data_IF_995841170434
#
_entry.id   IF_995841170434
#
_cell.length_a   1.000
_cell.length_b   1.000
_cell.length_c   1.000
_cell.angle_alpha   90.00
_cell.angle_beta   90.00
_cell.angle_gamma   90.00
#
_symmetry.space_group_name_H-M   'P 1'
#
loop_
_entity.id
_entity.type
_entity.pdbx_description
1 polymer ?
#
# COMPACT_ATOMS: atom_id res chain seq x y z
N UNK A 1 -9.91 38.69 -29.13
CA UNK A 1 -9.28 36.94 -28.85
C UNK A 1 -8.63 36.76 -27.45
N UNK A 2 -10.16 35.81 -27.03
CA UNK A 2 -9.81 35.37 -25.64
C UNK A 2 -8.82 34.36 -25.12
N UNK A 3 -7.59 33.76 -24.75
CA UNK A 3 -7.24 33.12 -24.16
C UNK A 3 -7.80 32.38 -23.42
N UNK A 4 -8.63 31.77 -23.75
CA UNK A 4 -9.46 30.86 -22.68
C UNK A 4 -8.47 30.06 -22.08
N UNK A 5 -7.59 30.22 -20.80
CA UNK A 5 -7.14 29.94 -19.70
C UNK A 5 -7.37 28.69 -19.30
N UNK A 6 -7.69 27.43 -19.88
CA UNK A 6 -8.07 26.18 -19.98
C UNK A 6 -7.24 25.52 -18.37
N UNK A 7 -8.36 26.07 -17.43
CA UNK A 7 -8.30 26.18 -15.87
C UNK A 7 -8.54 24.85 -15.50
N UNK A 8 -8.76 23.67 -16.50
CA UNK A 8 -8.68 22.30 -16.41
C UNK A 8 -7.49 21.76 -16.02
N UNK A 9 -6.43 22.30 -16.98
CA UNK A 9 -4.85 22.08 -16.81
C UNK A 9 -4.68 22.13 -15.24
N UNK A 10 -5.15 22.77 -14.35
CA UNK A 10 -4.54 22.93 -13.01
C UNK A 10 -4.58 22.41 -11.85
N UNK A 11 -5.25 21.21 -12.50
CA UNK A 11 -6.10 20.23 -11.42
C UNK A 11 -5.47 18.65 -11.88
N UNK A 12 -4.61 18.51 -11.09
CA UNK A 12 -4.17 17.07 -11.51
C UNK A 12 -2.52 16.14 -11.90
N UNK A 13 -1.90 16.93 -12.49
CA UNK A 13 -0.76 16.94 -12.68
C UNK A 13 0.54 15.55 -11.15
N UNK A 14 -0.49 15.16 -10.75
CA UNK A 14 0.65 14.14 -9.79
C UNK A 14 0.98 13.12 -10.72
N UNK A 15 2.47 13.45 -10.53
CA UNK A 15 3.13 12.36 -11.36
C UNK A 15 2.91 10.65 -10.73
N UNK A 16 2.47 9.92 -12.24
CA UNK A 16 2.40 8.68 -11.52
C UNK A 16 3.50 7.79 -11.29
N UNK A 17 4.27 7.92 -12.10
CA UNK A 17 5.56 7.59 -12.03
C UNK A 17 6.42 7.63 -10.70
N UNK A 18 6.20 8.98 -10.16
CA UNK A 18 6.61 9.43 -8.52
C UNK A 18 6.03 8.76 -7.35
N UNK A 19 4.43 8.70 -7.40
CA UNK A 19 3.99 7.94 -6.98
C UNK A 19 4.21 6.22 -6.79
N UNK A 20 4.41 5.72 -8.20
CA UNK A 20 4.75 4.41 -8.37
C UNK A 20 6.34 4.13 -7.57
N UNK A 21 7.06 4.88 -7.72
CA UNK A 21 8.86 4.92 -7.16
C UNK A 21 8.68 4.97 -5.77
N UNK A 22 8.09 5.49 -5.01
CA UNK A 22 7.54 5.85 -3.73
C UNK A 22 6.62 4.45 -3.06
N UNK A 23 5.92 4.07 -3.99
CA UNK A 23 5.36 2.67 -3.27
C UNK A 23 6.25 1.63 -3.43
N UNK A 24 6.72 1.79 -4.60
CA UNK A 24 7.86 0.19 -4.61
C UNK A 24 8.73 0.50 -3.91
N UNK A 25 9.68 1.56 -3.67
CA UNK A 25 10.62 1.12 -2.94
C UNK A 25 10.23 1.02 -1.13
N UNK A 26 9.27 2.02 -0.61
CA UNK A 26 8.63 1.76 0.53
C UNK A 26 8.30 0.37 0.81
N UNK A 27 7.42 -0.42 -0.45
CA UNK A 27 6.94 -1.36 0.01
C UNK A 27 8.02 -3.06 -0.23
N UNK A 28 8.81 -2.20 -1.09
CA UNK A 28 10.09 -3.50 -1.24
C UNK A 28 11.64 -3.20 0.22
N UNK A 29 11.10 -2.30 0.63
CA UNK A 29 11.67 -2.13 1.90
C UNK A 29 11.73 -2.76 2.92
N UNK A 30 10.32 -2.62 3.45
CA UNK A 30 9.36 -3.26 4.60
C UNK A 30 9.36 -5.15 4.26
N UNK A 31 9.33 -5.22 2.57
CA UNK A 31 9.22 -6.24 2.74
C UNK A 31 10.59 -7.58 3.14
N UNK A 32 11.78 -6.61 2.41
CA UNK A 32 13.12 -7.25 3.16
C UNK A 32 13.40 -7.28 4.50
N UNK A 33 12.43 -6.12 5.03
CA UNK A 33 12.84 -6.25 6.76
C UNK A 33 12.08 -7.47 7.43
N UNK A 34 10.64 -7.58 6.69
CA UNK A 34 10.08 -8.85 7.33
C UNK A 34 10.50 -10.40 6.59
N UNK A 35 11.11 -10.34 5.73
CA UNK A 35 12.54 -11.24 4.86
C UNK A 35 13.23 -11.75 6.20
N UNK A 36 14.05 -10.63 6.54
CA UNK A 36 14.97 -10.95 7.50
C UNK A 36 14.37 -11.58 8.86
N UNK A 37 12.93 -11.19 9.35
CA UNK A 37 12.25 -11.91 10.56
C UNK A 37 11.79 -13.20 10.01
N UNK A 38 11.88 -13.67 8.65
CA UNK A 38 11.69 -14.66 8.36
C UNK A 38 12.44 -15.77 8.47
N UNK A 39 13.68 -15.48 7.47
CA UNK A 39 15.01 -16.08 8.28
C UNK A 39 15.61 -16.08 9.48
N UNK A 40 15.34 -14.94 10.11
CA UNK A 40 15.94 -15.20 11.63
C UNK A 40 14.94 -15.66 12.60
N UNK A 41 13.59 -16.13 12.15
CA UNK A 41 12.36 -16.22 13.08
C UNK A 41 12.43 -16.52 14.54
N UNK A 42 13.18 -17.37 14.65
CA UNK A 42 13.70 -17.83 16.59
C UNK A 42 14.04 -16.52 17.08
N UNK A 43 15.03 -15.81 16.50
CA UNK A 43 15.77 -14.76 17.42
C UNK A 43 14.76 -13.70 17.11
N UNK A 44 14.13 -13.43 16.00
CA UNK A 44 12.83 -12.76 16.70
C UNK A 44 11.14 -12.81 17.27
N UNK A 45 11.09 -14.05 17.48
CA UNK A 45 10.42 -14.44 18.98
C UNK A 45 10.98 -14.66 19.92
N UNK A 46 11.60 -14.62 20.19
CA UNK A 46 12.61 -14.36 21.59
C UNK A 46 12.53 -12.90 22.05
N UNK A 47 12.71 -11.86 21.05
CA UNK A 47 13.01 -10.24 20.83
C UNK A 47 11.62 -10.14 21.29
N UNK A 48 10.75 -10.47 20.74
CA UNK A 48 9.28 -9.82 20.78
C UNK A 48 8.62 -10.41 22.35
N UNK A 49 9.82 -11.61 22.69
CA UNK A 49 9.32 -12.17 23.97
C UNK A 49 9.05 -11.29 24.92
N UNK A 50 11.11 -10.80 24.47
CA UNK A 50 11.65 -10.01 25.87
C UNK A 50 10.66 -8.82 26.04
N UNK A 51 9.86 -8.27 25.18
CA UNK A 51 8.89 -6.88 25.24
C UNK A 51 7.82 -6.93 26.36
N UNK A 52 7.91 -8.52 26.95
CA UNK A 52 7.02 -8.43 27.64
C UNK A 52 5.28 -8.86 27.76
N UNK A 53 5.12 -8.92 25.74
CA UNK A 53 4.06 -9.20 25.75
C UNK A 53 2.85 -10.14 25.71
N UNK A 54 1.79 -10.23 25.36
CA UNK A 54 0.40 -11.30 25.66
C UNK A 54 1.01 -11.74 24.37
N UNK A 55 1.07 -13.60 24.58
CA UNK A 55 0.70 -13.92 22.63
C UNK A 55 1.88 -13.56 22.28
N UNK A 56 3.45 -13.88 22.64
CA UNK A 56 4.50 -12.89 21.33
C UNK A 56 4.50 -13.68 20.38
N UNK A 57 3.81 -15.06 20.15
CA UNK A 57 4.49 -15.76 19.21
C UNK A 57 3.46 -15.19 17.91
N UNK A 58 2.39 -14.89 18.50
CA UNK A 58 1.03 -14.76 17.62
C UNK A 58 1.49 -13.14 17.01
N UNK A 59 2.41 -12.17 17.67
CA UNK A 59 2.44 -10.88 17.59
C UNK A 59 4.08 -10.69 16.89
N UNK A 60 4.48 -11.87 16.79
CA UNK A 60 5.74 -12.07 16.22
C UNK A 60 5.34 -12.45 14.81
N UNK A 61 4.50 -13.58 14.37
CA UNK A 61 3.70 -13.58 13.42
C UNK A 61 3.39 -12.89 12.52
N UNK A 62 2.17 -11.57 13.06
CA UNK A 62 1.53 -11.26 12.82
C UNK A 62 2.96 -9.74 12.07
N UNK A 63 3.61 -9.66 13.09
CA UNK A 63 4.75 -8.54 12.74
C UNK A 63 5.26 -9.54 11.00
N UNK A 64 5.35 -10.25 10.57
CA UNK A 64 5.93 -10.80 9.75
C UNK A 64 5.15 -10.38 8.86
N UNK A 65 3.78 -10.97 8.83
CA UNK A 65 2.65 -10.50 8.04
C UNK A 65 2.76 -9.31 7.38
N UNK A 66 2.41 -8.62 8.46
CA UNK A 66 2.56 -6.58 8.22
C UNK A 66 3.31 -6.39 7.23
N UNK A 67 4.76 -6.50 7.95
CA UNK A 67 5.95 -6.33 6.83
C UNK A 67 5.93 -6.92 5.70
N UNK A 68 6.07 -8.46 5.87
CA UNK A 68 6.70 -8.66 4.45
C UNK A 68 5.40 -9.00 3.80
N UNK A 69 4.10 -9.36 3.86
CA UNK A 69 3.06 -9.13 2.86
C UNK A 69 2.90 -8.08 2.85
N UNK A 70 2.19 -7.14 3.97
CA UNK A 70 2.12 -5.42 3.59
C UNK A 70 3.03 -5.26 2.50
N UNK A 71 4.58 -4.90 3.02
CA UNK A 71 5.71 -4.71 1.91
C UNK A 71 5.33 -5.27 0.44
N UNK A 72 4.83 -6.50 0.09
CA UNK A 72 5.00 -6.57 -1.10
C UNK A 72 3.90 -6.50 -1.65
N UNK A 73 2.32 -6.73 -0.75
CA UNK A 73 1.69 -5.92 -1.33
C UNK A 73 1.43 -4.24 -1.93
N UNK A 74 1.99 -3.60 -0.87
CA UNK A 74 2.11 -1.93 -1.03
C UNK A 74 3.11 -2.28 -2.57
N UNK A 75 3.89 -2.78 -2.44
CA UNK A 75 5.42 -2.41 -3.70
C UNK A 75 4.57 -2.99 -5.15
N UNK A 76 3.25 -4.27 -5.35
CA UNK A 76 2.50 -4.32 -6.57
C UNK A 76 1.45 -3.48 -6.27
N UNK A 77 0.85 -2.87 -5.38
CA UNK A 77 -0.32 -2.08 -5.02
C UNK A 77 -1.39 -3.26 -5.43
N UNK A 78 -1.55 -3.69 -4.75
CA UNK A 78 -2.45 -4.93 -4.53
C UNK A 78 -2.94 -4.39 -3.21
N UNK A 79 -4.32 -4.82 -3.05
CA UNK A 79 -5.11 -4.18 -1.41
C UNK A 79 -4.73 -3.29 -1.34
N UNK A 80 -3.92 -1.88 -1.98
CA UNK A 80 -3.26 -1.42 -1.11
C UNK A 80 -3.64 -0.39 0.06
N UNK A 81 -4.95 -0.08 0.27
CA UNK A 81 -5.17 0.13 1.71
C UNK A 81 -5.11 -0.77 3.05
N UNK A 82 -5.40 -1.87 2.63
CA UNK A 82 -5.05 -3.24 3.83
C UNK A 82 -4.21 -3.36 4.05
N UNK A 83 -2.56 -3.56 2.45
CA UNK A 83 -1.26 -3.31 2.68
C UNK A 83 -0.18 -2.69 3.45
N UNK A 84 -1.12 -1.14 3.13
CA UNK A 84 -0.66 -0.27 3.53
C UNK A 84 -0.98 0.35 5.23
N UNK A 85 -2.25 -0.50 5.51
CA UNK A 85 -2.79 -0.43 6.87
C UNK A 85 -1.96 -1.55 7.88
N UNK A 86 -1.47 -2.61 7.01
CA UNK A 86 -0.49 -4.16 7.97
C UNK A 86 0.84 -3.11 8.12
N UNK A 87 1.98 -2.34 7.32
CA UNK A 87 2.65 -1.69 7.35
C UNK A 87 2.21 -0.60 8.58
N UNK A 88 1.81 0.60 8.60
CA UNK A 88 1.34 1.00 9.73
C UNK A 88 1.33 0.66 10.74
N UNK A 89 0.55 -0.66 10.79
CA UNK A 89 0.03 -1.36 12.73
C UNK A 89 1.45 -0.97 13.04
N UNK A 90 2.58 -2.08 11.71
CA UNK A 90 3.80 -3.11 12.34
C UNK A 90 4.51 -1.80 12.83
N UNK A 91 4.70 -0.47 12.31
CA UNK A 91 5.37 0.95 12.32
C UNK A 91 5.02 1.51 13.42
N UNK A 92 4.03 1.70 14.09
CA UNK A 92 3.45 2.21 15.01
C UNK A 92 3.92 1.24 16.30
N UNK A 93 3.40 -0.09 16.43
CA UNK A 93 4.37 -0.96 17.24
C UNK A 93 5.50 -1.01 17.31
N UNK A 94 6.36 -0.87 16.26
CA UNK A 94 7.80 -0.77 17.01
C UNK A 94 8.15 0.81 17.15
N UNK A 95 7.60 1.86 16.91
CA UNK A 95 7.84 3.06 16.99
C UNK A 95 7.68 2.90 18.61
N UNK A 96 6.44 2.70 19.45
CA UNK A 96 6.64 2.28 20.73
C UNK A 96 6.56 1.91 21.83
N UNK A 97 6.99 0.22 21.19
CA UNK A 97 7.32 -0.55 21.79
C UNK A 97 9.22 -0.75 22.06
N UNK A 98 9.45 -0.28 20.66
CA UNK A 98 11.02 -0.60 20.82
C UNK A 98 11.74 0.78 20.56
N UNK A 99 11.51 1.81 19.82
CA UNK A 99 12.17 2.81 19.26
C UNK A 99 12.66 4.48 20.20
N UNK A 100 11.48 4.46 20.97
CA UNK A 100 10.50 5.44 21.26
C UNK A 100 11.49 5.76 22.10
N UNK A 101 12.04 5.07 23.55
CA UNK A 101 12.76 5.14 24.38
C UNK A 101 14.69 5.63 23.86
N UNK A 102 14.54 5.07 22.48
CA UNK A 102 16.10 5.61 22.08
C UNK A 102 16.02 6.93 21.38
N UNK A 103 15.21 7.67 21.86
CA UNK A 103 15.10 9.23 20.66
C UNK A 103 14.55 9.09 19.50
N UNK A 104 15.28 9.73 18.58
CA UNK A 104 14.55 10.11 17.06
C UNK A 104 15.51 9.33 16.57
N UNK A 105 16.97 9.59 16.37
CA UNK A 105 17.50 9.05 15.20
C UNK A 105 17.90 7.99 15.25
N UNK A 106 18.11 6.62 14.22
CA UNK A 106 18.02 5.72 13.78
C UNK A 106 19.41 5.20 14.03
N UNK A 107 20.65 5.61 14.24
CA UNK A 107 21.62 5.41 14.25
C UNK A 107 22.11 4.83 15.89
N UNK A 108 21.04 5.52 17.03
CA UNK A 108 21.24 5.09 18.27
C UNK A 108 19.83 4.17 18.76
N UNK A 109 19.23 3.54 17.36
CA UNK A 109 17.87 2.45 17.97
C UNK A 109 16.87 3.36 17.62
N UNK A 110 16.69 4.95 17.60
CA UNK A 110 15.40 5.64 17.45
C UNK A 110 14.57 5.14 16.30
N UNK A 111 13.49 6.44 16.61
CA UNK A 111 11.93 6.03 15.80
C UNK A 111 11.95 6.79 14.72
N UNK A 112 13.11 7.68 14.04
CA UNK A 112 13.06 7.72 13.07
C UNK A 112 12.82 7.35 11.58
N UNK A 113 13.34 5.71 11.71
CA UNK A 113 12.78 5.03 10.37
C UNK A 113 11.88 4.43 10.51
N UNK A 114 10.97 4.12 11.64
CA UNK A 114 9.80 3.49 11.76
C UNK A 114 8.51 4.54 11.55
N UNK A 115 9.00 6.22 11.88
CA UNK A 115 7.83 7.47 11.88
C UNK A 115 7.90 7.92 10.01
N UNK A 116 9.07 7.48 9.29
CA UNK A 116 9.21 7.69 8.06
C UNK A 116 8.15 6.75 6.97
N UNK A 117 8.58 5.55 7.79
CA UNK A 117 7.71 4.39 6.95
C UNK A 117 6.44 4.49 7.59
N UNK A 118 6.04 4.37 8.97
CA UNK A 118 4.38 4.67 8.87
C UNK A 118 3.57 6.08 8.21
N UNK A 119 4.49 6.88 8.09
CA UNK A 119 3.87 8.17 7.28
C UNK A 119 3.93 7.84 6.05
N UNK A 120 4.50 6.77 5.52
CA UNK A 120 4.43 6.62 4.14
C UNK A 120 3.25 5.78 3.77
N UNK A 121 3.31 4.86 4.94
CA UNK A 121 2.04 3.55 4.87
C UNK A 121 0.56 4.71 4.79
N UNK A 122 0.61 6.01 6.23
CA UNK A 122 -0.77 6.37 5.95
C UNK A 122 -0.87 7.43 4.76
N UNK A 123 0.15 7.82 3.93
CA UNK A 123 -0.07 8.45 2.80
C UNK A 123 -0.85 7.42 1.84
N UNK A 124 -0.32 6.27 1.66
CA UNK A 124 -1.11 5.22 0.74
C UNK A 124 -2.52 4.91 1.18
N UNK A 125 -2.54 4.63 2.23
CA UNK A 125 -3.71 4.34 3.38
C UNK A 125 -4.35 5.47 2.52
N UNK A 126 -4.47 6.66 2.74
CA UNK A 126 -5.38 8.15 2.62
C UNK A 126 -5.70 7.87 1.07
N UNK A 127 -4.37 8.13 0.20
CA UNK A 127 -4.41 8.56 -0.93
C UNK A 127 -4.93 6.97 -1.71
N UNK A 128 -4.74 5.99 -1.82
CA UNK A 128 -4.74 4.65 -3.01
C UNK A 128 -3.64 4.65 -3.54
N UNK A 129 -3.41 3.90 -4.44
CA UNK A 129 -2.54 2.97 -4.93
C UNK A 129 -1.95 3.91 -6.24
N UNK A 130 -2.40 5.26 -7.11
CA UNK A 130 -2.09 5.49 -8.33
C UNK A 130 -2.23 4.64 -9.50
N UNK A 131 -2.06 5.30 -10.31
CA UNK A 131 -2.50 4.04 -11.89
C UNK A 131 -1.93 3.04 -11.87
N UNK A 132 -0.51 3.12 -12.04
CA UNK A 132 0.55 1.72 -12.26
C UNK A 132 0.28 1.03 -10.76
N UNK A 133 -0.43 0.28 -10.65
CA UNK A 133 -1.02 -0.65 -9.46
C UNK A 133 -1.85 -1.90 -10.14
N UNK A 134 -1.60 -3.11 -9.32
CA UNK A 134 -2.66 -4.14 -9.53
C UNK A 134 -3.86 -3.93 -9.24
N UNK A 135 -4.25 -3.04 -8.30
CA UNK A 135 -5.45 -2.40 -7.77
C UNK A 135 -5.99 -1.60 -8.99
N UNK A 136 -5.45 -1.02 -9.76
CA UNK A 136 -5.79 -0.06 -10.70
C UNK A 136 -6.13 -1.09 -12.15
N UNK A 137 -5.01 -1.81 -12.44
CA UNK A 137 -5.41 -3.24 -13.71
C UNK A 137 -7.13 -3.62 -13.25
N UNK A 138 -6.98 -4.57 -12.37
CA UNK A 138 -8.75 -5.02 -12.19
C UNK A 138 -9.68 -4.26 -12.17
N UNK A 139 -9.48 -2.49 -11.56
CA UNK A 139 -10.75 -2.02 -12.01
C UNK A 139 -10.85 -1.32 -13.28
N UNK A 140 -9.59 -1.59 -13.94
CA UNK A 140 -9.66 -1.13 -15.47
C UNK A 140 -10.51 -2.26 -16.19
N UNK A 141 -10.50 -3.43 -16.10
CA UNK A 141 -10.66 -4.81 -16.46
C UNK A 141 -12.26 -4.85 -16.42
N UNK A 142 -12.48 -4.49 -14.75
CA UNK A 142 -14.08 -4.41 -14.03
C UNK A 142 -15.00 -3.92 -15.29
N UNK A 143 -14.51 -2.61 -15.36
CA UNK A 143 -15.33 -1.13 -16.24
C UNK A 143 -15.11 -1.64 -17.69
N UNK A 144 -14.41 -2.52 -18.42
CA UNK A 144 -14.81 -2.77 -20.16
C UNK A 144 -15.37 -4.11 -20.09
N UNK A 145 -15.89 -4.60 -18.65
CA UNK A 145 -16.56 -6.17 -19.16
C UNK A 145 -18.33 -5.39 -19.15
N UNK A 146 -18.09 -4.50 -18.70
CA UNK A 146 -19.85 -3.75 -18.27
C UNK A 146 -20.10 -3.15 -19.33
N UNK A 147 -19.42 -2.43 -20.40
CA UNK A 147 -19.43 -1.99 -21.40
C UNK A 147 -20.10 -2.90 -23.08
N UNK A 148 -20.31 -3.97 -22.67
CA UNK A 148 -20.66 -4.92 -24.25
C UNK A 148 -22.28 -4.82 -24.08
N UNK A 149 -22.81 -4.72 -23.21
CA UNK A 149 -24.43 -4.50 -23.65
C UNK A 149 -25.09 -3.33 -23.96
N UNK A 150 -25.01 -2.48 -23.63
CA UNK A 150 -24.95 -0.76 -23.37
C UNK A 150 -25.53 -0.40 -24.96
N UNK A 151 -24.56 -1.38 -25.99
CA UNK A 151 -24.21 -0.77 -27.11
C UNK A 151 -24.63 -1.26 -27.93
N UNK A 152 -25.61 -2.39 -28.15
CA UNK A 152 -26.30 -3.00 -29.32
C UNK A 152 -27.58 -2.74 -29.52
N UNK A 153 -27.23 -1.72 -30.91
CA UNK A 153 -27.81 -0.86 -31.87
C UNK A 153 -29.54 -1.73 -31.59
N UNK A 154 -31.03 -0.85 -31.25
CA UNK A 154 -31.92 -1.11 -31.42
C UNK A 154 -32.01 -1.48 -32.72
N UNK A 155 -32.16 -3.11 -32.79
CA UNK A 155 -32.78 -3.63 -34.12
C UNK A 155 -34.55 -3.30 -34.65
N UNK A 156 -34.76 -2.54 -35.52
CA UNK A 156 -36.31 -1.94 -35.25
C UNK A 156 -36.75 -3.79 -36.45
N UNK A 157 -38.08 -4.07 -36.02
CA UNK A 157 -38.14 -5.41 -36.22
C UNK A 157 -38.76 -4.90 -37.79
N UNK A 158 -38.15 -6.19 -38.48
CA UNK A 158 -38.24 -6.07 -39.82
C UNK A 158 -39.58 -6.57 -40.34
N UNK A 159 -40.62 -5.53 -40.61
CA UNK A 159 -41.59 -5.72 -41.02
C UNK A 159 -42.08 -6.96 -41.30
N UNK A 160 -42.80 -8.15 -41.31
CA UNK A 160 -43.59 -8.97 -41.92
C UNK A 160 -44.16 -8.82 -43.02
N UNK A 161 -44.15 -9.16 -44.17
CA UNK A 161 -44.67 -8.66 -45.56
C UNK A 161 -45.73 -10.10 -45.25
N UNK A 162 -46.81 -9.70 -45.77
CA UNK A 162 -48.09 -10.11 -45.30
C UNK A 162 -48.30 -11.75 -46.44
#
# INVERSE_FOLDING_TARGET
>A
MEVEMDTRRLGTRRDPVALTLLRVVAGVTMAAHGWQKVEGFDGWRDTVASMGVPAADVLAALAVAGELGGGIGLALGLLTPLSALGVLAVMIVATTAVHLPNGFFAQDGGFEYPLLMATVALFFLLRGPGPYSVDAMVRGRARHRREPERGAPYREPIGRPA
#
